data_IF_059333340743
#
_entry.id   IF_059333340743
#
_cell.length_a   1.000
_cell.length_b   1.000
_cell.length_c   1.000
_cell.angle_alpha   90.00
_cell.angle_beta   90.00
_cell.angle_gamma   90.00
#
_symmetry.space_group_name_H-M   'P 1'
#
loop_
_entity.id
_entity.type
_entity.pdbx_description
1 polymer ?
#
# COMPACT_ATOMS: atom_id res chain seq x y z
N UNK A 1 64.84 102.87 -75.77
CA UNK A 1 65.09 101.92 -74.44
C UNK A 1 64.65 102.58 -73.82
N UNK A 2 64.44 101.63 -72.52
CA UNK A 2 63.69 102.08 -71.21
C UNK A 2 62.59 101.34 -71.03
N UNK A 3 61.92 100.37 -70.48
CA UNK A 3 60.90 99.43 -70.13
C UNK A 3 60.26 99.86 -68.73
N UNK A 4 58.52 99.79 -68.67
CA UNK A 4 58.13 100.61 -67.58
C UNK A 4 56.90 98.97 -67.91
N UNK A 5 57.39 98.04 -66.61
CA UNK A 5 56.77 96.79 -66.34
C UNK A 5 55.96 97.50 -65.40
N UNK A 6 53.77 97.18 -65.80
CA UNK A 6 52.84 97.00 -64.99
C UNK A 6 52.54 95.71 -64.98
N UNK A 7 52.18 94.95 -63.61
CA UNK A 7 51.73 93.80 -63.28
C UNK A 7 50.78 93.88 -62.81
N UNK A 8 50.02 92.62 -63.04
CA UNK A 8 48.51 92.53 -62.81
C UNK A 8 48.41 92.04 -61.61
N UNK A 9 47.44 93.31 -61.04
CA UNK A 9 46.85 92.62 -59.65
C UNK A 9 45.43 91.60 -60.27
N UNK A 10 44.85 90.51 -59.66
CA UNK A 10 43.26 89.93 -60.03
C UNK A 10 43.05 90.24 -58.36
N UNK A 11 41.72 90.90 -58.39
CA UNK A 11 41.41 90.94 -57.02
C UNK A 11 40.37 89.15 -57.12
N UNK A 12 41.01 88.70 -56.09
CA UNK A 12 40.35 87.52 -55.04
C UNK A 12 38.89 88.11 -54.38
N UNK A 13 37.65 87.81 -54.84
CA UNK A 13 36.42 88.28 -54.22
C UNK A 13 36.27 86.77 -53.10
N UNK A 14 36.12 86.43 -52.58
CA UNK A 14 36.27 86.11 -51.36
C UNK A 14 34.71 85.65 -50.97
N UNK A 15 33.62 84.99 -51.43
CA UNK A 15 32.39 84.52 -51.42
C UNK A 15 32.48 84.00 -49.98
N UNK A 16 31.83 84.76 -48.75
CA UNK A 16 31.55 83.70 -47.69
C UNK A 16 30.33 82.92 -48.19
N UNK A 17 30.77 81.75 -48.32
CA UNK A 17 29.40 80.46 -47.84
C UNK A 17 29.36 80.85 -45.96
N UNK A 18 28.25 81.87 -45.84
CA UNK A 18 27.43 81.37 -44.14
C UNK A 18 27.29 79.64 -44.60
N UNK A 19 27.66 79.29 -43.50
CA UNK A 19 27.16 77.93 -43.24
C UNK A 19 26.43 78.27 -41.89
N UNK A 20 24.54 77.45 -42.76
CA UNK A 20 23.71 77.27 -41.53
C UNK A 20 23.98 75.97 -40.70
N UNK A 21 24.53 75.56 -40.17
CA UNK A 21 25.11 74.45 -39.94
C UNK A 21 24.81 74.54 -38.48
N UNK A 22 24.85 75.48 -37.15
CA UNK A 22 25.02 75.60 -36.18
C UNK A 22 23.09 76.27 -35.17
N UNK A 23 22.22 75.49 -35.72
CA UNK A 23 21.03 74.96 -34.94
C UNK A 23 20.03 73.18 -35.16
N UNK A 24 20.70 72.72 -35.61
CA UNK A 24 20.31 71.09 -35.49
C UNK A 24 20.95 70.40 -34.30
N UNK A 25 22.08 70.61 -34.08
CA UNK A 25 22.56 69.70 -33.23
C UNK A 25 22.44 69.98 -31.44
N UNK A 26 21.73 71.27 -31.46
CA UNK A 26 21.18 71.73 -30.34
C UNK A 26 19.96 71.70 -29.68
N UNK A 27 19.19 71.47 -30.89
CA UNK A 27 17.76 70.97 -30.61
C UNK A 27 17.95 69.09 -30.55
N UNK A 28 18.65 68.25 -31.02
CA UNK A 28 18.86 67.17 -30.84
C UNK A 28 18.93 66.81 -29.70
N UNK A 29 20.45 67.44 -28.89
CA UNK A 29 20.33 67.29 -28.06
C UNK A 29 19.50 67.27 -26.50
N UNK A 30 18.83 68.48 -26.77
CA UNK A 30 17.91 68.80 -25.85
C UNK A 30 16.67 67.74 -25.56
N UNK A 31 15.76 67.21 -27.26
CA UNK A 31 15.15 66.41 -27.73
C UNK A 31 15.41 64.60 -27.02
N UNK A 32 17.14 64.72 -26.99
CA UNK A 32 17.62 63.37 -25.98
C UNK A 32 17.34 63.41 -24.47
N UNK A 33 17.41 64.99 -23.86
CA UNK A 33 16.99 64.74 -22.86
C UNK A 33 15.73 64.90 -21.99
N UNK A 34 14.95 65.19 -23.10
CA UNK A 34 13.38 65.32 -22.83
C UNK A 34 12.89 63.89 -22.74
N UNK A 35 13.38 62.97 -24.08
CA UNK A 35 12.81 61.98 -23.96
C UNK A 35 13.97 60.41 -23.00
N UNK A 36 15.21 61.11 -22.40
CA UNK A 36 15.54 60.40 -20.91
C UNK A 36 14.50 60.59 -19.63
N UNK A 37 13.93 61.90 -19.70
CA UNK A 37 13.47 62.77 -18.59
C UNK A 37 11.77 61.79 -18.61
N UNK A 38 11.23 61.60 -20.07
CA UNK A 38 10.13 61.02 -20.08
C UNK A 38 10.25 59.66 -19.55
N UNK A 39 11.32 58.97 -20.12
CA UNK A 39 11.49 57.55 -19.24
C UNK A 39 11.22 57.52 -17.27
N UNK A 40 12.45 58.60 -17.20
CA UNK A 40 12.14 58.07 -15.70
C UNK A 40 11.14 58.26 -15.38
N UNK A 41 10.55 59.66 -15.81
CA UNK A 41 8.98 60.02 -15.18
C UNK A 41 7.88 59.08 -15.15
N UNK A 42 7.90 58.38 -16.60
CA UNK A 42 7.07 56.45 -16.81
C UNK A 42 7.54 55.58 -15.71
N UNK A 43 8.92 55.30 -15.65
CA UNK A 43 9.36 54.35 -14.88
C UNK A 43 8.91 55.10 -13.31
N UNK A 44 8.88 56.22 -12.84
CA UNK A 44 8.50 56.52 -11.57
C UNK A 44 7.22 56.08 -11.15
N UNK A 45 6.26 56.35 -12.30
CA UNK A 45 4.83 56.46 -12.52
C UNK A 45 4.27 55.08 -12.26
N UNK A 46 5.49 54.29 -12.81
CA UNK A 46 5.06 52.40 -12.70
C UNK A 46 5.48 51.91 -11.39
N UNK A 47 6.22 52.87 -10.72
CA UNK A 47 6.44 52.14 -9.58
C UNK A 47 5.44 52.64 -8.19
N UNK A 48 5.15 53.69 -8.21
CA UNK A 48 3.72 54.43 -7.76
C UNK A 48 2.65 53.47 -7.76
N UNK A 49 2.65 53.01 -9.13
CA UNK A 49 1.24 52.40 -9.70
C UNK A 49 1.83 50.79 -8.78
N UNK A 50 2.39 50.37 -9.01
CA UNK A 50 3.37 48.99 -9.02
C UNK A 50 2.76 48.98 -6.80
N UNK A 51 3.45 49.85 -6.41
CA UNK A 51 3.05 50.24 -4.69
C UNK A 51 1.62 50.03 -3.94
N UNK A 52 1.09 51.22 -4.89
CA UNK A 52 -0.51 51.28 -5.05
C UNK A 52 -1.17 50.15 -4.80
N UNK A 53 -0.91 49.43 -6.30
CA UNK A 53 -1.74 47.88 -6.26
C UNK A 53 -0.96 46.85 -5.23
N UNK A 54 0.17 47.03 -4.37
CA UNK A 54 0.65 45.98 -3.66
C UNK A 54 0.41 46.48 -2.08
N UNK A 55 -0.57 47.65 -1.81
CA UNK A 55 -0.91 48.58 -0.87
C UNK A 55 -2.12 47.60 -0.62
N UNK A 56 -2.96 48.42 -1.67
CA UNK A 56 -4.38 47.46 -1.90
C UNK A 56 -4.47 46.32 -1.72
N UNK A 57 -3.64 45.32 -2.58
CA UNK A 57 -3.27 44.34 -1.64
C UNK A 57 -3.60 43.89 -0.17
N UNK A 58 -2.81 44.33 0.42
CA UNK A 58 -2.43 43.83 1.68
C UNK A 58 -3.70 44.56 2.04
N UNK A 59 -4.30 45.55 1.74
CA UNK A 59 -5.81 46.35 2.72
C UNK A 59 -6.78 44.78 2.74
N UNK A 60 -6.20 44.54 1.10
CA UNK A 60 -7.82 43.50 1.06
C UNK A 60 -7.36 41.67 1.88
N UNK A 61 -6.16 41.64 2.00
CA UNK A 61 -5.64 41.00 2.73
C UNK A 61 -5.86 40.74 4.60
N UNK A 62 -5.98 41.97 4.93
CA UNK A 62 -6.57 42.39 6.34
C UNK A 62 -7.64 42.56 6.33
N UNK A 63 -8.50 42.57 5.51
CA UNK A 63 -10.21 42.26 5.40
C UNK A 63 -10.13 41.11 5.07
N UNK A 64 -9.55 40.42 4.72
CA UNK A 64 -10.19 38.91 4.22
C UNK A 64 -10.96 38.99 2.59
N UNK A 65 -10.73 39.76 2.09
CA UNK A 65 -11.41 40.00 0.75
C UNK A 65 -10.20 39.28 -0.23
N UNK A 66 -8.96 39.21 0.09
CA UNK A 66 -8.55 38.94 -1.46
C UNK A 66 -8.85 37.87 -2.20
N UNK A 67 -8.85 38.49 -3.37
CA UNK A 67 -9.44 37.06 -4.35
C UNK A 67 -9.03 35.90 -4.01
N UNK A 68 -7.41 35.46 -4.14
CA UNK A 68 -6.58 34.16 -4.40
C UNK A 68 -6.65 33.78 -2.56
N UNK A 69 -7.07 34.75 -1.47
CA UNK A 69 -6.92 34.16 -0.12
C UNK A 69 -8.45 33.53 -0.12
N UNK A 70 -9.67 33.76 -0.88
CA UNK A 70 -10.99 33.50 -0.97
C UNK A 70 -10.70 32.04 -1.51
N UNK A 71 -10.16 32.10 -2.66
CA UNK A 71 -10.24 30.88 -3.50
C UNK A 71 -9.47 29.53 -3.08
N UNK A 72 -8.46 30.46 -2.48
CA UNK A 72 -8.08 28.71 -1.55
C UNK A 72 -8.49 28.55 -0.43
N UNK A 73 -9.40 29.00 0.66
CA UNK A 73 -10.28 29.14 1.53
C UNK A 73 -11.34 28.00 0.78
N UNK A 74 -12.04 28.26 -0.18
CA UNK A 74 -12.77 27.70 -0.98
C UNK A 74 -12.63 26.11 -1.10
N UNK A 75 -11.04 26.25 -1.55
CA UNK A 75 -10.95 24.47 -2.15
C UNK A 75 -10.56 23.89 -0.80
N UNK A 76 -9.96 24.71 0.52
CA UNK A 76 -9.79 23.85 1.47
C UNK A 76 -11.04 23.37 2.35
N UNK A 77 -12.27 23.80 2.49
CA UNK A 77 -13.51 23.94 2.36
C UNK A 77 -14.12 22.59 1.79
N UNK A 78 -14.18 22.59 0.52
CA UNK A 78 -14.53 21.54 -0.31
C UNK A 78 -13.54 20.63 -0.41
N UNK A 79 -12.61 20.45 0.05
CA UNK A 79 -11.47 19.47 0.90
C UNK A 79 -12.39 18.63 1.87
N UNK A 80 -12.34 20.09 2.95
CA UNK A 80 -13.80 19.66 4.03
C UNK A 80 -14.34 18.80 4.06
N UNK A 81 -15.30 19.14 3.23
CA UNK A 81 -17.03 18.22 3.35
C UNK A 81 -16.65 17.44 2.64
N UNK A 82 -15.99 17.52 1.64
CA UNK A 82 -15.15 15.77 0.40
C UNK A 82 -15.23 14.53 1.86
N UNK A 83 -13.86 15.35 2.46
CA UNK A 83 -13.42 14.34 3.66
C UNK A 83 -14.80 13.80 4.72
N UNK A 84 -15.54 14.81 5.53
CA UNK A 84 -16.73 14.35 5.95
C UNK A 84 -17.25 13.39 4.99
N UNK A 85 -17.72 13.38 3.77
CA UNK A 85 -18.74 12.64 3.10
C UNK A 85 -18.14 11.80 2.80
N UNK A 86 -16.98 11.66 2.58
CA UNK A 86 -16.27 10.08 2.60
C UNK A 86 -15.98 9.07 4.06
N UNK A 87 -15.92 9.83 4.66
CA UNK A 87 -16.00 9.42 5.86
C UNK A 87 -17.18 8.91 6.71
N UNK A 88 -18.33 9.32 6.04
CA UNK A 88 -19.73 9.02 6.47
C UNK A 88 -20.50 7.87 5.72
N UNK A 89 -19.96 7.66 4.70
CA UNK A 89 -19.61 6.59 3.38
C UNK A 89 -19.07 5.87 3.92
N UNK A 90 -17.64 5.76 4.34
CA UNK A 90 -17.11 4.61 4.85
C UNK A 90 -17.23 4.13 5.99
N UNK A 91 -18.22 4.80 7.42
CA UNK A 91 -18.77 4.09 8.34
C UNK A 91 -19.66 3.82 8.33
N UNK A 92 -20.60 4.09 7.28
CA UNK A 92 -22.21 3.39 7.23
C UNK A 92 -21.39 1.90 6.16
N UNK A 93 -20.64 2.16 5.71
CA UNK A 93 -20.42 0.58 4.37
C UNK A 93 -19.93 -0.62 5.37
N UNK A 94 -18.72 0.23 6.25
CA UNK A 94 -17.97 -0.88 8.01
C UNK A 94 -18.84 -1.28 8.69
N UNK A 95 -20.27 -0.55 8.66
CA UNK A 95 -21.51 -1.16 10.10
C UNK A 95 -21.85 -2.13 8.94
N UNK A 96 -22.68 -1.56 8.01
CA UNK A 96 -23.12 -3.05 7.49
C UNK A 96 -22.54 -3.58 6.67
N UNK A 97 -21.30 -4.30 6.55
CA UNK A 97 -20.41 -5.14 6.43
C UNK A 97 -20.20 -6.16 7.84
N UNK A 98 -19.94 -5.18 8.63
CA UNK A 98 -20.07 -6.23 9.91
C UNK A 98 -21.50 -6.60 10.73
N UNK A 99 -22.44 -6.04 10.32
CA UNK A 99 -23.95 -6.36 10.15
C UNK A 99 -24.00 -7.83 9.38
N UNK A 100 -23.25 -7.80 8.41
CA UNK A 100 -23.82 -8.47 7.24
C UNK A 100 -22.78 -9.95 7.81
N UNK A 101 -21.83 -9.53 8.01
CA UNK A 101 -20.75 -10.69 8.56
C UNK A 101 -21.29 -11.45 10.06
N UNK A 102 -21.80 -10.87 11.01
CA UNK A 102 -22.55 -11.09 11.92
C UNK A 102 -23.77 -11.77 11.59
N UNK A 103 -24.63 -11.10 10.63
CA UNK A 103 -25.74 -12.25 10.41
C UNK A 103 -25.62 -13.67 9.74
N UNK A 104 -24.26 -13.58 8.89
CA UNK A 104 -23.48 -14.94 8.19
C UNK A 104 -23.23 -15.62 9.09
N UNK A 105 -22.13 -15.28 10.11
CA UNK A 105 -22.10 -15.88 11.33
C UNK A 105 -22.92 -16.28 11.93
N UNK A 106 -23.99 -15.87 12.81
CA UNK A 106 -25.07 -16.46 13.36
C UNK A 106 -25.78 -17.89 12.93
N UNK A 107 -26.26 -17.64 11.17
CA UNK A 107 -26.48 -18.20 10.72
C UNK A 107 -25.33 -19.92 10.46
N UNK A 108 -24.27 -19.44 9.94
CA UNK A 108 -23.53 -20.58 9.99
C UNK A 108 -23.50 -21.15 11.42
N UNK A 109 -23.42 -20.68 12.25
CA UNK A 109 -23.03 -21.43 13.75
C UNK A 109 -24.15 -22.67 14.17
N UNK A 110 -25.68 -21.75 13.52
CA UNK A 110 -26.98 -22.63 13.87
C UNK A 110 -26.78 -23.98 12.97
N UNK A 111 -26.21 -23.66 11.55
CA UNK A 111 -26.46 -25.05 10.37
C UNK A 111 -25.55 -26.01 11.17
N UNK A 112 -23.59 -25.67 11.59
CA UNK A 112 -23.08 -26.28 12.34
C UNK A 112 -23.44 -27.32 13.05
N UNK A 113 -24.33 -26.71 13.90
CA UNK A 113 -25.42 -27.31 15.39
C UNK A 113 -25.94 -28.22 15.22
N UNK A 114 -26.93 -27.91 13.89
CA UNK A 114 -27.89 -29.06 13.57
C UNK A 114 -27.41 -29.94 12.87
N UNK A 115 -26.24 -29.66 11.52
CA UNK A 115 -25.18 -30.82 11.01
C UNK A 115 -24.59 -31.80 12.09
N UNK A 116 -23.55 -31.36 13.02
CA UNK A 116 -22.83 -31.87 14.20
C UNK A 116 -24.31 -32.96 14.56
N UNK A 117 -25.51 -32.28 15.27
CA UNK A 117 -26.38 -32.97 15.93
C UNK A 117 -27.00 -34.31 14.84
N UNK A 118 -27.26 -33.93 13.77
CA UNK A 118 -27.31 -35.19 12.41
C UNK A 118 -26.05 -36.07 12.76
N UNK A 119 -25.15 -35.59 12.00
CA UNK A 119 -23.78 -36.39 12.28
C UNK A 119 -23.45 -37.68 13.42
N UNK A 120 -23.98 -37.03 14.47
CA UNK A 120 -23.40 -37.60 15.62
C UNK A 120 -24.62 -38.86 16.27
N UNK A 121 -26.27 -38.53 15.56
CA UNK A 121 -27.28 -39.67 15.66
C UNK A 121 -27.15 -40.89 14.29
N UNK A 122 -26.01 -40.52 13.27
CA UNK A 122 -25.80 -41.45 12.14
C UNK A 122 -24.84 -42.01 12.35
N UNK A 123 -23.74 -41.30 13.30
CA UNK A 123 -22.30 -42.42 13.76
C UNK A 123 -22.89 -42.64 14.58
N UNK A 124 -23.93 -42.91 15.99
CA UNK A 124 -24.61 -43.88 16.88
C UNK A 124 -25.20 -45.04 16.10
N UNK A 125 -26.03 -44.52 15.17
CA UNK A 125 -26.49 -45.82 14.28
C UNK A 125 -25.62 -46.86 13.83
N UNK A 126 -25.03 -46.11 13.02
CA UNK A 126 -23.82 -46.53 12.29
C UNK A 126 -22.93 -47.51 13.12
N UNK A 127 -22.16 -47.40 14.95
CA UNK A 127 -21.85 -48.24 15.76
C UNK A 127 -22.97 -49.42 16.08
N UNK A 128 -24.01 -49.01 16.19
CA UNK A 128 -25.06 -49.75 16.88
C UNK A 128 -25.58 -51.18 15.63
N UNK A 129 -25.30 -50.59 14.51
CA UNK A 129 -25.30 -51.35 13.09
C UNK A 129 -23.77 -52.87 12.81
N UNK A 130 -23.02 -51.75 13.63
CA UNK A 130 -21.47 -52.25 13.52
C UNK A 130 -21.65 -53.88 14.35
N UNK A 131 -22.07 -53.44 15.67
CA UNK A 131 -22.13 -53.86 17.13
C UNK A 131 -23.33 -55.62 16.53
N UNK A 132 -24.23 -54.83 15.73
CA UNK A 132 -25.26 -55.92 15.69
C UNK A 132 -24.28 -57.09 14.49
N UNK A 133 -23.61 -56.47 14.35
CA UNK A 133 -23.52 -57.21 12.10
C UNK A 133 -21.88 -58.15 13.28
N UNK A 134 -20.88 -57.69 14.34
CA UNK A 134 -20.00 -57.89 14.52
C UNK A 134 -20.69 -59.26 15.72
N UNK A 135 -21.85 -59.20 16.04
CA UNK A 135 -22.65 -59.88 17.08
C UNK A 135 -23.23 -61.62 16.30
N UNK A 136 -23.89 -61.21 15.32
CA UNK A 136 -24.14 -62.14 14.29
C UNK A 136 -23.08 -62.70 13.59
N UNK A 137 -21.78 -62.03 13.12
CA UNK A 137 -20.23 -62.72 12.89
C UNK A 137 -20.02 -63.37 14.00
N UNK A 138 -19.71 -63.67 15.48
CA UNK A 138 -19.49 -64.23 16.29
C UNK A 138 -20.30 -65.08 16.34
N UNK A 139 -21.57 -65.09 16.69
CA UNK A 139 -22.45 -65.66 16.46
C UNK A 139 -22.34 -67.25 15.57
N UNK A 140 -21.86 -67.12 14.47
CA UNK A 140 -21.97 -67.54 12.79
C UNK A 140 -20.55 -68.09 13.12
N UNK A 141 -19.74 -67.80 13.56
CA UNK A 141 -18.47 -68.23 13.89
C UNK A 141 -18.41 -69.24 15.00
N UNK A 142 -19.26 -68.84 16.27
CA UNK A 142 -18.92 -70.32 17.10
C UNK A 142 -19.93 -71.34 16.62
N UNK A 143 -21.28 -71.06 15.81
CA UNK A 143 -22.05 -72.29 15.35
C UNK A 143 -20.92 -73.26 14.09
N UNK A 144 -20.09 -72.50 13.56
CA UNK A 144 -19.38 -72.95 12.37
C UNK A 144 -18.14 -73.96 13.21
N UNK A 145 -18.09 -73.08 14.23
CA UNK A 145 -16.45 -73.71 15.06
C UNK A 145 -16.95 -75.02 16.25
N UNK A 146 -18.27 -74.84 16.73
CA UNK A 146 -18.91 -75.32 18.08
C UNK A 146 -18.75 -76.74 17.80
N UNK A 147 -17.82 -77.63 18.12
CA UNK A 147 -17.68 -78.58 18.66
C UNK A 147 -15.99 -79.15 19.06
N UNK A 148 -15.57 -78.08 19.43
CA UNK A 148 -14.10 -78.35 19.98
C UNK A 148 -13.54 -77.50 21.38
N UNK A 149 -14.41 -77.33 22.42
CA UNK A 149 -14.42 -77.23 23.53
C UNK A 149 -13.72 -77.93 24.83
N UNK A 150 -12.85 -78.89 24.21
CA UNK A 150 -11.77 -79.30 24.77
C UNK A 150 -10.45 -78.54 25.41
N UNK A 151 -11.03 -77.51 26.23
CA UNK A 151 -10.22 -76.62 26.71
C UNK A 151 -8.90 -77.27 27.47
N UNK A 152 -8.17 -78.19 27.11
CA UNK A 152 -7.04 -78.31 27.94
C UNK A 152 -6.13 -77.37 28.43
N UNK A 153 -6.10 -77.15 30.23
CA UNK A 153 -5.83 -75.83 30.24
C UNK A 153 -4.17 -76.13 29.51
N UNK A 154 -3.48 -75.12 28.85
CA UNK A 154 -1.75 -75.21 28.26
C UNK A 154 -1.28 -74.78 29.49
N UNK A 155 -0.94 -76.65 29.80
CA UNK A 155 0.40 -76.56 30.81
C UNK A 155 1.66 -76.47 30.27
N UNK A 156 2.07 -75.01 30.63
CA UNK A 156 2.92 -74.52 30.59
C UNK A 156 4.13 -75.06 31.50
N UNK A 157 5.06 -75.72 30.74
CA UNK A 157 5.96 -76.05 31.78
C UNK A 157 6.98 -74.64 31.90
N UNK A 158 7.17 -74.00 32.95
CA UNK A 158 7.95 -73.03 33.09
C UNK A 158 9.49 -73.42 32.92
N UNK A 159 10.03 -72.71 31.44
CA UNK A 159 11.63 -73.13 31.70
C UNK A 159 11.94 -71.89 32.52
N UNK A 160 13.22 -72.41 33.21
CA UNK A 160 13.31 -71.59 34.53
C UNK A 160 14.75 -70.80 33.39
N UNK A 161 14.50 -69.69 33.63
CA UNK A 161 15.67 -68.40 33.09
C UNK A 161 16.87 -68.89 33.21
N UNK A 162 18.41 -68.24 32.57
CA UNK A 162 19.49 -68.42 33.03
C UNK A 162 19.41 -67.30 33.38
N UNK A 163 20.08 -67.27 34.61
CA UNK A 163 20.55 -66.30 35.37
C UNK A 163 21.22 -65.10 34.96
N UNK A 164 22.10 -65.07 33.47
CA UNK A 164 22.48 -63.70 33.15
C UNK A 164 21.46 -63.29 31.77
N UNK A 165 20.30 -63.59 31.42
CA UNK A 165 19.42 -62.89 30.57
C UNK A 165 19.26 -61.07 30.64
N UNK A 166 19.05 -60.41 30.55
CA UNK A 166 18.63 -58.53 30.94
C UNK A 166 17.17 -58.96 30.61
N UNK A 167 16.30 -58.52 31.44
CA UNK A 167 15.12 -58.41 31.70
C UNK A 167 14.77 -57.55 30.50
N UNK A 168 13.79 -57.82 29.52
CA UNK A 168 13.02 -57.17 28.01
C UNK A 168 12.65 -55.51 29.40
N UNK A 169 13.61 -55.01 29.05
CA UNK A 169 13.03 -53.25 29.17
C UNK A 169 11.06 -53.26 28.63
N UNK A 170 10.55 -52.42 29.95
CA UNK A 170 9.24 -52.08 29.65
C UNK A 170 9.77 -50.94 28.57
N UNK A 171 8.87 -51.10 27.46
CA UNK A 171 8.87 -50.82 26.04
C UNK A 171 7.54 -49.59 26.35
N UNK A 172 8.11 -48.58 26.62
CA UNK A 172 7.20 -47.27 26.97
C UNK A 172 6.38 -47.18 25.76
N UNK A 173 5.76 -48.04 25.25
CA UNK A 173 4.28 -47.53 24.51
C UNK A 173 4.08 -46.08 24.58
N UNK A 174 3.78 -45.70 23.31
CA UNK A 174 3.94 -44.78 22.59
C UNK A 174 2.09 -44.90 22.39
N UNK A 175 1.77 -44.88 23.15
CA UNK A 175 0.03 -44.84 23.08
C UNK A 175 -0.29 -43.78 23.39
N UNK A 176 -0.97 -42.97 21.92
CA UNK A 176 -1.71 -41.99 22.42
C UNK A 176 -2.83 -41.77 23.57
N UNK A 177 -2.81 -41.25 24.48
CA UNK A 177 -3.53 -40.83 25.27
C UNK A 177 -4.85 -40.18 25.28
N UNK A 178 -5.92 -40.50 25.58
CA UNK A 178 -6.90 -39.59 25.52
C UNK A 178 -6.85 -38.24 26.19
N UNK A 179 -5.63 -37.81 26.91
CA UNK A 179 -5.37 -36.51 27.64
C UNK A 179 -4.60 -35.79 26.40
N UNK A 180 -4.18 -36.24 25.24
CA UNK A 180 -3.62 -35.15 24.29
C UNK A 180 -4.97 -34.98 23.61
N UNK A 181 -5.51 -35.46 23.09
CA UNK A 181 -6.98 -34.83 22.94
C UNK A 181 -7.45 -33.65 23.78
N UNK A 182 -7.83 -34.17 24.78
CA UNK A 182 -8.50 -33.26 25.28
C UNK A 182 -7.29 -31.50 25.62
N UNK A 183 -6.07 -31.61 25.97
CA UNK A 183 -5.56 -30.64 25.71
C UNK A 183 -4.82 -30.11 24.89
N UNK A 184 -4.99 -30.94 23.57
CA UNK A 184 -5.56 -29.59 21.86
C UNK A 184 -6.47 -29.24 21.92
N UNK A 185 -7.71 -29.95 22.32
CA UNK A 185 -8.85 -28.77 22.03
C UNK A 185 -8.82 -27.18 23.31
N UNK A 186 -7.86 -27.55 24.08
CA UNK A 186 -8.51 -26.39 25.25
C UNK A 186 -7.15 -25.72 25.26
N UNK A 187 -5.82 -26.14 24.15
CA UNK A 187 -4.83 -25.11 24.63
C UNK A 187 -4.98 -24.41 23.12
N UNK A 188 -5.04 -23.29 22.91
CA UNK A 188 -4.84 -22.32 21.77
C UNK A 188 -3.31 -23.29 20.84
N UNK A 189 -3.36 -23.56 20.21
CA UNK A 189 -1.95 -23.97 19.50
C UNK A 189 -0.84 -23.07 19.44
N UNK A 190 0.07 -23.62 20.23
CA UNK A 190 1.21 -23.16 20.54
C UNK A 190 1.53 -22.66 19.20
N UNK A 191 1.74 -20.96 18.53
CA UNK A 191 2.55 -20.43 17.71
C UNK A 191 3.70 -20.97 17.45
N UNK A 192 3.94 -21.92 16.43
CA UNK A 192 5.71 -22.40 16.11
C UNK A 192 6.09 -21.35 15.38
N UNK A 193 6.81 -20.31 15.93
CA UNK A 193 7.53 -19.21 15.48
C UNK A 193 8.65 -19.48 14.77
N UNK A 194 8.60 -20.74 14.76
CA UNK A 194 9.89 -20.87 13.66
C UNK A 194 9.43 -21.66 12.55
N UNK A 195 10.18 -21.74 11.46
CA UNK A 195 9.73 -22.19 10.22
C UNK A 195 10.23 -23.46 10.05
N UNK A 196 9.49 -24.39 9.22
CA UNK A 196 9.85 -26.38 9.19
C UNK A 196 11.24 -25.86 8.04
N UNK A 197 12.01 -26.28 8.08
CA UNK A 197 13.45 -27.09 7.52
C UNK A 197 13.38 -26.98 6.49
N UNK A 198 11.91 -27.44 5.72
CA UNK A 198 11.93 -27.30 4.24
C UNK A 198 12.23 -25.56 3.88
N UNK A 199 11.14 -24.81 4.61
CA UNK A 199 10.67 -23.51 4.23
C UNK A 199 11.69 -22.64 4.39
N UNK A 200 12.77 -23.00 5.53
CA UNK A 200 13.98 -22.26 5.43
C UNK A 200 15.05 -22.63 4.16
N UNK A 201 15.13 -23.92 3.87
CA UNK A 201 15.70 -24.25 2.75
C UNK A 201 15.13 -24.30 1.48
N UNK A 202 14.00 -23.56 1.56
CA UNK A 202 13.38 -23.27 0.00
C UNK A 202 13.70 -21.81 0.07
N UNK A 203 13.15 -20.36 0.88
CA UNK A 203 14.45 -19.74 1.02
C UNK A 203 15.27 -19.25 0.86
N UNK A 204 16.38 -20.32 1.19
CA UNK A 204 17.55 -19.90 1.26
C UNK A 204 17.90 -20.37 -0.47
N UNK A 205 17.28 -20.99 -1.28
CA UNK A 205 17.22 -21.52 -2.23
C UNK A 205 17.07 -20.09 -3.16
N UNK A 206 15.65 -19.63 -3.02
CA UNK A 206 15.80 -18.45 -3.38
C UNK A 206 16.75 -17.00 -3.96
N UNK A 207 16.86 -16.93 -2.33
CA UNK A 207 18.34 -15.97 -1.62
C UNK A 207 19.31 -15.90 -3.04
N UNK A 208 19.96 -17.47 -2.98
CA UNK A 208 21.11 -18.11 -3.27
C UNK A 208 20.43 -17.98 -4.89
N UNK A 209 19.60 -18.12 -5.41
CA UNK A 209 19.55 -17.53 -7.21
C UNK A 209 19.52 -16.11 -7.35
N UNK A 210 19.30 -15.27 -6.47
CA UNK A 210 19.22 -13.38 -7.02
C UNK A 210 17.82 -13.22 -6.86
N UNK A 211 16.78 -13.87 -7.30
CA UNK A 211 15.81 -13.16 -7.69
C UNK A 211 15.18 -12.90 -5.76
N UNK A 212 14.85 -11.70 -5.43
CA UNK A 212 14.39 -11.05 -4.28
C UNK A 212 12.92 -11.79 -4.62
N UNK A 213 11.66 -11.65 -3.64
CA UNK A 213 10.50 -12.26 -3.97
C UNK A 213 9.88 -10.69 -3.89
N UNK A 214 9.36 -10.76 -5.53
CA UNK A 214 8.55 -9.40 -5.51
C UNK A 214 7.31 -9.66 -3.90
N UNK A 215 6.81 -8.60 -3.51
CA UNK A 215 5.53 -8.55 -2.46
C UNK A 215 4.40 -8.15 -3.53
N UNK A 216 4.29 -9.16 -4.82
CA UNK A 216 3.43 -9.19 -5.38
C UNK A 216 2.97 -10.81 -5.69
N UNK A 217 2.40 -11.51 -4.70
CA UNK A 217 1.55 -12.63 -4.53
C UNK A 217 1.31 -12.90 -3.29
N UNK A 218 -0.07 -12.91 -2.49
CA UNK A 218 -1.12 -13.40 -2.04
C UNK A 218 -2.56 -12.59 -1.97
N UNK A 219 -3.72 -12.52 -2.64
CA UNK A 219 -4.30 -13.59 -2.63
C UNK A 219 -5.10 -13.94 -4.02
N UNK A 220 -4.81 -15.33 -4.57
CA UNK A 220 -5.88 -15.66 -5.49
C UNK A 220 -7.23 -15.74 -5.42
N UNK A 221 -7.95 -14.87 -5.18
CA UNK A 221 -9.79 -15.73 -5.53
C UNK A 221 -11.04 -14.72 -6.34
N UNK A 222 -10.82 -15.54 -7.97
CA UNK A 222 -11.78 -15.65 -8.72
C UNK A 222 -11.95 -14.47 -9.85
N UNK A 223 -11.58 -15.24 -11.50
CA UNK A 223 -12.00 -14.68 -12.39
C UNK A 223 -12.91 -13.67 -12.73
N UNK A 224 -12.63 -12.49 -13.57
CA UNK A 224 -13.60 -11.69 -14.47
C UNK A 224 -12.65 -10.64 -14.34
N UNK A 225 -12.24 -10.22 -16.07
CA UNK A 225 -12.32 -9.19 -16.78
C UNK A 225 -10.53 -8.49 -16.69
N UNK A 226 -9.75 -8.98 -18.05
CA UNK A 226 -9.16 -8.32 -18.78
C UNK A 226 -9.37 -6.50 -18.50
N UNK A 227 -8.27 -6.22 -18.25
CA UNK A 227 -7.48 -4.90 -18.25
C UNK A 227 -6.16 -4.66 -17.94
N UNK A 228 -5.27 -4.73 -18.87
CA UNK A 228 -4.06 -3.69 -18.83
C UNK A 228 -3.54 -2.77 -17.83
N UNK A 229 -2.62 -3.43 -16.98
CA UNK A 229 -1.85 -2.38 -15.63
C UNK A 229 -0.38 -2.42 -15.47
N UNK A 230 0.31 -1.92 -16.79
CA UNK A 230 1.61 -1.19 -16.72
C UNK A 230 1.92 -0.95 -15.44
N UNK A 231 2.67 -1.12 -14.57
CA UNK A 231 3.72 -0.83 -14.13
C UNK A 231 3.59 0.91 -13.25
N UNK A 232 2.91 0.57 -12.30
CA UNK A 232 2.82 1.45 -11.03
C UNK A 232 3.18 0.88 -10.00
N UNK A 233 4.69 0.75 -9.44
CA UNK A 233 5.56 1.17 -8.54
C UNK A 233 4.56 2.02 -7.26
N UNK A 234 3.93 1.37 -6.43
CA UNK A 234 3.45 2.43 -5.21
C UNK A 234 4.65 2.66 -4.34
N UNK A 235 5.06 4.18 -4.15
CA UNK A 235 6.10 4.52 -3.30
C UNK A 235 6.07 4.85 -2.44
N UNK A 236 6.57 3.69 -1.37
CA UNK A 236 6.17 3.98 -0.08
C UNK A 236 7.65 5.05 0.94
N UNK A 237 7.22 5.62 1.49
CA UNK A 237 7.84 5.98 2.24
C UNK A 237 7.87 6.20 3.42
N UNK A 238 9.05 6.33 4.36
CA UNK A 238 9.24 6.82 5.96
C UNK A 238 9.51 7.45 6.28
N UNK A 239 9.22 8.66 6.94
CA UNK A 239 9.90 10.37 7.96
C UNK A 239 9.28 10.29 8.65
N UNK A 240 10.08 10.22 9.85
CA UNK A 240 9.75 10.71 11.06
C UNK A 240 8.34 9.73 12.46
N UNK A 241 9.00 8.78 11.44
CA UNK A 241 8.61 7.41 11.98
C UNK A 241 6.75 7.19 11.72
N UNK A 242 6.70 7.89 10.17
CA UNK A 242 4.98 8.13 9.96
C UNK A 242 5.58 7.28 8.49
N UNK A 243 4.42 6.40 8.02
CA UNK A 243 4.76 5.74 6.94
C UNK A 243 3.84 7.16 6.00
N UNK A 244 4.09 7.15 4.35
CA UNK A 244 3.52 8.16 3.27
C UNK A 244 3.58 7.32 2.39
N UNK A 245 2.61 7.05 1.64
CA UNK A 245 1.87 6.46 0.19
C UNK A 245 1.51 7.79 -0.63
N UNK A 246 2.45 8.06 -1.92
CA UNK A 246 1.60 9.13 -2.81
C UNK A 246 0.97 8.04 -3.86
N UNK A 247 -0.41 8.05 -3.81
CA UNK A 247 -0.92 7.61 -4.99
C UNK A 247 -1.58 8.55 -6.21
N UNK A 248 -0.89 8.85 -6.94
CA UNK A 248 -0.94 9.74 -8.06
C UNK A 248 -1.98 8.83 -8.95
N UNK A 249 -3.03 9.76 -9.24
CA UNK A 249 -4.06 9.61 -10.20
C UNK A 249 -4.03 9.91 -11.74
#
# INVERSE_FOLDING_TARGET
MTTASTATTYSITTIGIRTKVDTEDASETDMVKQREEECTEIKEQMYRDKLATLKKQLTQLKEETHPEYLKRLRKIEQLYQERLFMNEVFQSHEVERVEREYTHEKKAAVREFEEKKIDLRESLIMELEEKRRMVESERSTIELTGDSMEVKSVTTRKLRRRPNDPLPMPEKRRKTSPNILYNACIRPPQLNFLLDDGEIIDDLKMLNKGKAPSLSKRLDFEEYGNMDHGSHAIEARIEDGKLFYERKW
#
